data_IF_613601820010
#
_entry.id   IF_613601820010
#
_cell.length_a   1.000
_cell.length_b   1.000
_cell.length_c   1.000
_cell.angle_alpha   90.00
_cell.angle_beta   90.00
_cell.angle_gamma   90.00
#
_symmetry.space_group_name_H-M   'P 1'
#
loop_
_entity.id
_entity.type
_entity.pdbx_description
1 polymer ?
#
# COMPACT_ATOMS: atom_id res chain seq x y z
N UNK A 1 21.59 -6.40 38.67
CA UNK A 1 20.67 -6.30 37.37
C UNK A 1 21.09 -6.60 36.16
N UNK A 2 20.34 -7.32 35.66
CA UNK A 2 21.34 -7.77 34.29
C UNK A 2 21.29 -6.36 33.06
N UNK A 3 22.34 -6.30 32.69
CA UNK A 3 22.61 -5.66 31.35
C UNK A 3 21.37 -5.73 30.22
N UNK A 4 20.95 -6.67 30.16
CA UNK A 4 19.50 -7.57 29.25
C UNK A 4 18.48 -6.38 29.50
N UNK A 5 18.07 -6.18 30.73
CA UNK A 5 17.29 -5.59 31.40
C UNK A 5 17.20 -3.96 31.16
N UNK A 6 18.14 -3.89 31.37
CA UNK A 6 18.96 -2.06 30.88
C UNK A 6 18.41 -2.11 29.34
N UNK A 7 18.92 -2.72 28.51
CA UNK A 7 18.83 -2.79 27.34
C UNK A 7 17.27 -2.91 26.63
N UNK A 8 16.43 -3.51 27.04
CA UNK A 8 15.39 -3.89 27.04
C UNK A 8 14.33 -2.63 27.44
N UNK A 9 14.48 -1.59 28.84
CA UNK A 9 13.95 -0.55 29.03
C UNK A 9 14.39 0.36 28.19
N UNK A 10 15.45 0.67 27.76
CA UNK A 10 16.07 1.53 26.71
C UNK A 10 15.63 1.36 25.11
N UNK A 11 15.31 0.34 24.76
CA UNK A 11 14.55 -0.19 23.58
C UNK A 11 13.32 0.17 23.58
N UNK A 12 12.44 0.07 24.71
CA UNK A 12 10.94 0.46 24.99
C UNK A 12 10.83 2.07 24.90
N UNK A 13 11.70 2.66 25.72
CA UNK A 13 11.92 4.02 25.72
C UNK A 13 12.11 4.68 24.61
N UNK A 14 12.91 4.51 23.43
CA UNK A 14 12.97 4.56 22.40
C UNK A 14 12.30 4.19 21.30
N UNK A 15 11.22 3.56 21.53
CA UNK A 15 10.26 2.99 20.66
C UNK A 15 8.70 3.71 21.01
N UNK A 16 8.82 4.09 22.00
CA UNK A 16 7.66 5.14 22.18
C UNK A 16 7.62 6.52 22.08
N UNK A 17 9.02 7.33 21.39
CA UNK A 17 9.55 8.31 21.08
C UNK A 17 8.03 8.71 19.96
N UNK A 18 7.77 9.64 20.24
CA UNK A 18 6.41 10.51 19.10
C UNK A 18 7.60 11.23 18.43
N UNK A 19 7.70 10.91 17.12
CA UNK A 19 8.50 11.30 16.30
C UNK A 19 7.85 12.69 15.62
N UNK A 20 6.30 12.53 15.38
CA UNK A 20 5.64 13.98 14.74
C UNK A 20 3.96 13.49 14.96
N UNK A 21 3.27 14.35 15.34
CA UNK A 21 1.77 14.48 15.70
C UNK A 21 1.24 14.54 13.77
N UNK A 22 0.77 13.75 13.24
CA UNK A 22 -0.13 13.92 11.92
C UNK A 22 -1.64 14.21 12.31
N UNK A 23 -2.07 15.47 12.08
CA UNK A 23 -3.41 15.38 13.04
C UNK A 23 -3.51 14.82 13.93
N UNK A 24 -4.86 13.84 14.43
CA UNK A 24 -5.08 13.66 15.96
C UNK A 24 -3.92 12.18 16.35
N UNK A 25 -3.60 11.89 15.32
CA UNK A 25 -2.37 10.89 15.27
C UNK A 25 -1.04 11.06 15.64
N UNK A 26 -0.64 10.52 17.16
CA UNK A 26 1.02 10.71 17.17
C UNK A 26 1.77 8.94 16.37
N UNK A 27 2.57 9.95 15.48
CA UNK A 27 3.30 8.76 14.61
C UNK A 27 4.53 8.76 15.45
N UNK A 28 4.65 7.79 15.97
CA UNK A 28 5.63 7.14 16.48
C UNK A 28 7.06 5.75 15.98
N UNK A 29 7.94 5.77 16.06
CA UNK A 29 8.62 5.00 15.60
C UNK A 29 8.73 3.63 15.04
N UNK A 30 7.31 3.06 15.69
CA UNK A 30 6.63 2.02 15.72
C UNK A 30 5.46 2.28 14.12
N UNK A 31 5.16 3.26 14.03
CA UNK A 31 4.12 3.33 12.73
C UNK A 31 5.03 3.37 11.46
N UNK A 32 6.25 3.86 11.56
CA UNK A 32 7.13 3.94 10.60
C UNK A 32 7.58 2.81 9.92
N UNK A 33 7.88 1.82 11.06
CA UNK A 33 8.64 0.61 10.65
C UNK A 33 7.58 -0.09 10.66
N UNK A 34 6.41 -0.23 10.93
CA UNK A 34 5.27 -1.10 10.35
C UNK A 34 5.25 -0.53 9.24
N UNK A 35 4.61 0.77 8.76
CA UNK A 35 4.37 0.97 7.20
C UNK A 35 5.41 0.41 6.26
N UNK A 36 6.85 0.68 7.05
CA UNK A 36 7.72 0.00 5.79
C UNK A 36 7.76 -1.43 5.83
N UNK A 37 7.31 -1.98 6.54
CA UNK A 37 7.47 -3.33 7.01
C UNK A 37 6.30 -3.69 6.09
N UNK A 38 5.02 -3.44 6.40
CA UNK A 38 3.86 -3.78 5.45
C UNK A 38 3.95 -3.55 4.11
N UNK A 39 4.49 -1.96 3.83
CA UNK A 39 4.52 -2.19 2.29
C UNK A 39 6.01 -2.94 1.52
N UNK A 40 6.65 -3.40 1.83
CA UNK A 40 7.51 -4.87 1.83
C UNK A 40 6.50 -5.71 1.82
N UNK A 41 6.10 -6.57 2.41
CA UNK A 41 5.11 -7.18 2.24
C UNK A 41 4.14 -7.25 1.28
N UNK A 42 3.27 -6.09 1.06
CA UNK A 42 2.48 -5.49 0.00
C UNK A 42 2.81 -6.19 -1.80
N UNK A 43 4.53 -5.41 -1.56
CA UNK A 43 4.71 -5.62 -3.00
C UNK A 43 5.22 -7.21 -2.91
N UNK A 44 6.01 -7.65 -2.10
CA UNK A 44 5.94 -9.12 -2.13
C UNK A 44 4.56 -9.96 -2.59
N UNK A 45 3.84 -9.89 -1.86
CA UNK A 45 2.61 -10.42 -2.01
C UNK A 45 1.61 -10.09 -3.39
N UNK A 46 1.58 -8.88 -4.01
CA UNK A 46 1.46 -8.21 -5.23
C UNK A 46 2.13 -8.50 -6.04
N UNK A 47 3.50 -8.85 -6.48
CA UNK A 47 4.30 -9.77 -7.07
C UNK A 47 3.83 -11.67 -7.28
N UNK A 48 3.92 -12.07 -5.97
CA UNK A 48 3.29 -12.96 -6.10
C UNK A 48 2.02 -13.44 -6.75
N UNK A 49 0.98 -12.91 -6.44
CA UNK A 49 -0.37 -13.34 -7.26
C UNK A 49 -0.37 -12.64 -8.53
N UNK A 50 0.08 -11.53 -8.84
CA UNK A 50 0.70 -11.70 -10.39
C UNK A 50 1.17 -12.44 -10.81
N UNK A 51 1.85 -13.38 -10.48
CA UNK A 51 2.95 -14.41 -11.07
C UNK A 51 2.55 -15.61 -11.26
N UNK A 52 1.15 -15.91 -10.25
CA UNK A 52 0.28 -17.57 -10.12
C UNK A 52 -0.64 -16.82 -11.19
N UNK A 53 -1.24 -15.87 -11.40
CA UNK A 53 -2.56 -15.55 -12.14
C UNK A 53 -1.75 -15.13 -13.63
N UNK A 54 -0.55 -15.18 -14.21
CA UNK A 54 0.30 -16.06 -15.33
C UNK A 54 0.51 -17.52 -15.25
N UNK A 55 0.98 -17.96 -14.31
CA UNK A 55 1.12 -19.16 -14.38
C UNK A 55 -0.18 -19.92 -14.53
N UNK A 56 -1.03 -19.64 -14.01
CA UNK A 56 -2.45 -20.99 -13.83
C UNK A 56 -3.59 -20.51 -15.15
N UNK A 57 -2.87 -19.43 -15.94
CA UNK A 57 -3.81 -19.41 -17.08
C UNK A 57 -3.67 -20.25 -18.41
N UNK A 58 -2.31 -20.86 -18.30
CA UNK A 58 -1.79 -20.83 -19.58
C UNK A 58 -1.11 -23.02 -20.41
N UNK A 59 -2.21 -23.38 -19.47
CA UNK A 59 -2.59 -24.63 -20.23
C UNK A 59 -4.27 -24.65 -20.91
N UNK A 60 -5.37 -23.87 -20.73
CA UNK A 60 -6.66 -24.09 -21.35
C UNK A 60 -6.95 -22.99 -22.07
N UNK A 61 -6.13 -21.79 -22.41
CA UNK A 61 -6.65 -20.66 -22.95
C UNK A 61 -5.47 -20.15 -24.05
N UNK A 62 -5.48 -20.61 -25.43
CA UNK A 62 -4.54 -19.84 -26.33
C UNK A 62 -4.29 -18.49 -26.26
N UNK A 63 -4.11 -17.63 -25.19
CA UNK A 63 -4.14 -16.00 -24.96
C UNK A 63 -2.46 -16.28 -24.96
N UNK A 64 -2.35 -15.08 -25.79
CA UNK A 64 -0.42 -14.57 -26.26
C UNK A 64 -0.19 -14.21 -24.67
N UNK A 65 0.99 -14.47 -24.77
CA UNK A 65 2.00 -14.01 -24.00
C UNK A 65 2.25 -12.46 -23.07
N UNK A 66 1.72 -11.86 -24.14
CA UNK A 66 1.72 -10.83 -23.77
C UNK A 66 0.59 -10.11 -23.23
N UNK A 67 -0.58 -10.54 -23.63
CA UNK A 67 -1.94 -10.20 -22.90
C UNK A 67 -2.01 -10.88 -21.36
N UNK A 68 -1.85 -12.03 -20.83
CA UNK A 68 -1.53 -12.39 -20.13
C UNK A 68 -0.62 -11.59 -18.88
N UNK A 69 0.56 -10.83 -19.46
CA UNK A 69 2.04 -10.47 -18.91
C UNK A 69 0.72 -8.73 -18.58
N UNK A 70 0.46 -8.55 -19.88
CA UNK A 70 -0.71 -7.04 -19.16
C UNK A 70 -1.66 -7.19 -18.27
N UNK A 71 -2.33 -8.15 -18.41
CA UNK A 71 -3.36 -8.25 -17.36
C UNK A 71 -2.85 -8.38 -16.09
N UNK A 72 -1.98 -9.26 -15.76
CA UNK A 72 -1.59 -9.39 -14.49
C UNK A 72 -0.22 -8.55 -13.85
N UNK A 73 0.24 -7.46 -15.01
CA UNK A 73 0.73 -6.43 -14.82
C UNK A 73 -0.32 -5.32 -14.04
N UNK A 74 -1.66 -4.78 -14.68
CA UNK A 74 -2.71 -4.59 -14.38
C UNK A 74 -3.52 -4.73 -13.12
N UNK A 75 -3.34 -6.02 -12.56
CA UNK A 75 -3.65 -6.45 -10.85
C UNK A 75 -3.57 -6.35 -10.23
N UNK A 76 -1.41 -6.50 -10.38
CA UNK A 76 -0.43 -5.95 -9.78
C UNK A 76 -0.77 -4.53 -8.89
N UNK A 77 -0.80 -3.49 -9.83
CA UNK A 77 -1.16 -2.09 -10.03
C UNK A 77 -2.35 -2.06 -8.81
N UNK A 78 -3.60 -2.51 -9.17
CA UNK A 78 -4.71 -2.52 -8.47
C UNK A 78 -4.42 -2.84 -7.23
N UNK A 79 -4.11 -4.10 -6.93
CA UNK A 79 -2.78 -4.69 -5.01
C UNK A 79 -2.83 -3.79 -4.29
N UNK A 80 -1.84 -3.26 -5.32
CA UNK A 80 -0.22 -2.08 -4.76
C UNK A 80 -1.25 -0.94 -4.32
N UNK A 81 -2.37 -0.09 -5.13
CA UNK A 81 -2.77 0.71 -4.96
C UNK A 81 -3.64 0.42 -3.76
N UNK A 82 -4.70 -0.75 -3.72
CA UNK A 82 -5.72 -1.08 -3.00
C UNK A 82 -4.94 -1.32 -1.41
N UNK A 83 -3.84 -1.78 -1.14
CA UNK A 83 -3.43 -2.54 -0.36
C UNK A 83 -2.53 -0.67 0.59
N UNK A 84 -1.87 0.10 -0.12
CA UNK A 84 -1.50 1.06 0.05
C UNK A 84 -2.41 1.81 0.95
N UNK A 85 -3.56 1.93 0.60
CA UNK A 85 -4.44 2.53 1.22
C UNK A 85 -4.95 1.75 2.72
N UNK A 86 -5.02 0.62 2.46
CA UNK A 86 -5.23 0.08 3.48
C UNK A 86 -3.94 0.16 4.76
N UNK A 87 -2.83 0.22 4.36
CA UNK A 87 -1.52 0.20 5.41
C UNK A 87 -1.71 2.01 6.03
N UNK A 88 -2.11 3.20 4.72
CA UNK A 88 -2.02 4.15 5.54
C UNK A 88 -3.32 4.11 6.43
N UNK A 89 -4.29 3.34 6.38
CA UNK A 89 -5.87 3.71 7.21
C UNK A 89 -5.22 3.28 8.60
N UNK A 90 -5.02 1.68 8.22
CA UNK A 90 -4.45 0.89 9.46
C UNK A 90 -3.60 1.68 10.32
N UNK A 91 -2.76 2.48 9.71
CA UNK A 91 -1.31 3.51 10.65
C UNK A 91 -1.80 4.96 11.14
N UNK A 92 -3.73 4.78 11.31
CA UNK A 92 -4.32 6.22 11.17
C UNK A 92 -4.11 7.37 10.80
N UNK A 93 -3.46 7.13 9.59
CA UNK A 93 -3.34 8.39 8.17
C UNK A 93 -4.17 8.33 7.55
N UNK A 94 -4.81 9.72 7.86
CA UNK A 94 -5.90 9.90 7.08
C UNK A 94 -6.08 10.31 5.49
N UNK A 95 -6.79 9.06 4.79
CA UNK A 95 -6.45 9.19 3.26
C UNK A 95 -7.60 9.81 2.73
N UNK A 96 -8.83 10.34 3.37
CA UNK A 96 -9.69 11.44 2.51
C UNK A 96 -9.33 12.61 2.06
N UNK A 97 -8.57 13.42 1.92
CA UNK A 97 -8.06 14.20 1.49
C UNK A 97 -7.18 13.89 -0.10
N UNK A 98 -5.74 12.90 0.34
CA UNK A 98 -5.99 12.02 -1.54
C UNK A 98 -6.90 11.74 -1.99
N UNK A 99 -7.63 11.01 -1.46
CA UNK A 99 -8.93 10.26 -2.30
C UNK A 99 -9.83 11.54 -2.55
N UNK A 100 -10.18 12.47 -2.05
CA UNK A 100 -11.26 13.37 -2.88
C UNK A 100 -10.59 13.92 -4.04
N UNK A 101 -8.86 14.12 -3.96
CA UNK A 101 -8.71 14.55 -5.16
C UNK A 101 -8.58 13.64 -6.30
N UNK A 102 -8.12 12.26 -5.75
CA UNK A 102 -8.27 11.34 -6.96
C UNK A 102 -10.28 10.96 -6.99
N UNK A 103 -10.52 11.36 -6.46
CA UNK A 103 -12.31 11.28 -6.80
C UNK A 103 -12.73 12.57 -7.72
N UNK A 104 -11.93 13.98 -7.40
CA UNK A 104 -12.27 14.66 -8.23
C UNK A 104 -11.84 14.98 -9.69
N UNK A 105 -10.64 14.47 -9.33
CA UNK A 105 -9.65 13.78 -10.81
C UNK A 105 -10.44 12.82 -12.00
N UNK A 106 -10.85 12.23 -10.96
CA UNK A 106 -11.24 10.66 -11.85
C UNK A 106 -13.08 11.27 -12.44
N UNK A 107 -13.67 12.06 -11.77
CA UNK A 107 -14.78 13.02 -12.07
C UNK A 107 -14.59 14.07 -13.66
N UNK A 108 -13.37 14.44 -13.26
CA UNK A 108 -12.98 15.58 -13.86
C UNK A 108 -12.84 15.08 -15.47
N UNK A 109 -11.61 14.02 -15.45
CA UNK A 109 -11.63 13.29 -16.68
C UNK A 109 -12.75 13.12 -17.69
N UNK A 110 -13.49 12.21 -16.67
CA UNK A 110 -15.12 12.24 -17.19
C UNK A 110 -15.67 13.52 -17.83
N UNK A 111 -15.73 14.38 -16.95
CA UNK A 111 -16.98 15.58 -17.45
C UNK A 111 -15.93 16.38 -18.04
N UNK A 112 -14.80 16.27 -18.98
CA UNK A 112 -14.44 16.80 -19.94
C UNK A 112 -14.16 16.54 -20.90
N UNK A 113 -14.61 15.18 -21.22
CA UNK A 113 -14.94 14.38 -22.51
C UNK A 113 -16.11 14.43 -22.53
N UNK A 114 -17.06 15.18 -22.02
CA UNK A 114 -18.59 15.12 -22.46
C UNK A 114 -18.87 16.32 -22.81
N UNK A 115 -18.44 17.22 -22.32
CA UNK A 115 -18.27 19.05 -22.53
C UNK A 115 -17.66 19.79 -23.73
N UNK A 116 -17.65 18.57 -25.21
CA UNK A 116 -17.01 19.06 -26.49
C UNK A 116 -17.89 18.52 -27.61
N UNK A 117 -19.02 18.48 -27.20
CA UNK A 117 -20.31 18.57 -27.84
C UNK A 117 -20.72 20.10 -28.28
#
# INVERSE_FOLDING_TARGET
MNNIDELLIWLKETWNIELFHLAENSITIKTLILIILSLFLLLFISSLISKLLVKKNFPRYNIDIGISQSIATIVRYILVVIGLIIIFQTSGINLSAPGLLVGALGVGMVWTSEVRI
#
